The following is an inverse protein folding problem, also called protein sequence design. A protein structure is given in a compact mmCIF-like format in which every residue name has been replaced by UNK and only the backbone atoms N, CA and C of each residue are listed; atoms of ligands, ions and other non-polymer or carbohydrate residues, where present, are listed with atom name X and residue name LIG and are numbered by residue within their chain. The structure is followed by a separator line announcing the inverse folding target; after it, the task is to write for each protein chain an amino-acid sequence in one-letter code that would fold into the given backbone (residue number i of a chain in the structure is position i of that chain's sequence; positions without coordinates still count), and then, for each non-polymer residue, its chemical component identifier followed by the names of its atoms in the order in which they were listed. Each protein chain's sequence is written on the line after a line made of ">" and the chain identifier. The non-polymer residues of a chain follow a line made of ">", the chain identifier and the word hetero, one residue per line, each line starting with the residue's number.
data_IF_777314959894
#
_entry.id   IF_777314959894
#
_cell.length_a   1.000
_cell.length_b   1.000
_cell.length_c   1.000
_cell.angle_alpha   90.00
_cell.angle_beta   90.00
_cell.angle_gamma   90.00
#
_symmetry.space_group_name_H-M   'P 1'
#
loop_
_entity.id
_entity.type
_entity.pdbx_description
1 polymer ?
#
# COMPACT_ATOMS: atom_id res chain seq x y z
N UNK A 1 -12.39 -0.92 -13.85
CA UNK A 1 -10.47 -1.52 -13.86
C UNK A 1 -11.07 -2.87 -13.78
N UNK A 2 -10.00 -3.62 -15.07
CA UNK A 2 -10.24 -5.02 -15.55
C UNK A 2 -9.74 -5.67 -14.61
N UNK A 3 -8.03 -5.64 -14.30
CA UNK A 3 -7.29 -5.80 -12.87
C UNK A 3 -6.18 -5.05 -12.83
N UNK A 4 -6.01 -5.02 -11.43
CA UNK A 4 -5.16 -4.07 -11.14
C UNK A 4 -3.64 -4.67 -10.33
N UNK A 5 -2.88 -4.37 -10.30
CA UNK A 5 -1.64 -4.53 -8.98
C UNK A 5 -0.88 -3.23 -8.44
N UNK A 6 -0.67 -3.46 -7.29
CA UNK A 6 -0.26 -2.29 -6.39
C UNK A 6 1.55 -2.67 -5.77
N UNK A 7 2.34 -2.41 -6.11
CA UNK A 7 3.22 -2.35 -5.39
C UNK A 7 3.40 -1.75 -4.04
N UNK A 8 4.45 -2.43 -2.79
CA UNK A 8 4.98 -1.11 -1.74
C UNK A 8 3.66 0.23 -1.59
N UNK A 9 2.30 -0.44 -1.11
CA UNK A 9 1.20 0.85 -1.41
C UNK A 9 1.62 1.33 -0.93
N UNK A 10 2.02 2.73 -1.08
CA UNK A 10 1.86 4.26 -0.04
C UNK A 10 0.56 4.74 -0.37
N UNK A 11 0.51 5.82 0.78
CA UNK A 11 -1.04 6.15 1.25
C UNK A 11 -1.67 5.19 2.44
N UNK A 12 -1.57 4.27 2.55
CA UNK A 12 -2.04 3.34 3.58
C UNK A 12 -1.45 3.74 4.81
N UNK A 13 -2.92 3.63 5.65
CA UNK A 13 -2.46 3.69 7.15
C UNK A 13 -1.92 5.26 7.38
N UNK A 14 -2.08 6.13 7.67
CA UNK A 14 -1.05 7.43 7.35
C UNK A 14 -0.39 6.96 9.03
N UNK A 15 -1.77 7.03 9.61
CA UNK A 15 -1.79 7.57 10.92
C UNK A 15 -0.80 6.48 11.62
N UNK A 16 -0.96 5.27 11.15
CA UNK A 16 0.31 4.27 11.73
C UNK A 16 1.61 4.39 11.45
N UNK A 17 1.37 4.52 9.84
CA UNK A 17 2.60 4.87 9.47
C UNK A 17 3.88 5.94 9.86
N UNK A 18 3.44 6.84 10.18
CA UNK A 18 3.94 8.02 10.89
C UNK A 18 4.85 7.68 12.05
N UNK A 19 4.27 6.39 12.95
CA UNK A 19 4.46 6.16 13.80
C UNK A 19 5.72 4.68 13.79
N UNK A 20 5.43 3.59 12.90
CA UNK A 20 6.37 3.08 11.85
C UNK A 20 7.42 3.33 11.29
N UNK A 21 7.47 4.77 10.76
CA UNK A 21 8.40 4.87 9.80
C UNK A 21 9.04 6.39 10.17
N UNK A 22 10.51 6.85 10.43
CA UNK A 22 11.20 8.05 10.02
C UNK A 22 11.39 8.48 8.49
N UNK A 23 11.08 7.81 7.73
CA UNK A 23 11.67 7.89 6.11
C UNK A 23 10.72 8.57 5.52
N UNK A 24 11.33 9.54 4.35
CA UNK A 24 10.04 10.50 3.58
C UNK A 24 9.59 9.68 2.94
N UNK A 25 8.40 9.54 2.08
CA UNK A 25 7.41 11.16 2.18
C UNK A 25 6.88 11.54 3.98
N UNK A 26 6.30 10.06 4.76
CA UNK A 26 5.07 10.19 5.67
C UNK A 26 6.08 10.88 6.47
N UNK A 27 7.46 11.24 7.37
CA UNK A 27 8.02 12.08 7.46
C UNK A 27 7.44 13.70 7.24
N UNK A 28 6.94 13.85 6.33
CA UNK A 28 6.81 15.22 6.09
C UNK A 28 5.42 15.57 7.27
N UNK A 29 4.36 14.59 7.21
CA UNK A 29 3.22 14.51 8.22
C UNK A 29 4.30 14.58 9.47
N UNK A 30 4.71 14.11 10.23
CA UNK A 30 5.37 13.97 11.56
C UNK A 30 5.97 15.33 11.43
N UNK A 31 6.46 16.07 10.28
CA UNK A 31 7.47 16.98 10.63
C UNK A 31 6.30 18.59 10.39
N UNK A 32 5.35 18.65 9.84
CA UNK A 32 3.84 19.26 10.26
C UNK A 32 3.60 19.31 11.65
N UNK A 33 2.78 17.78 12.01
CA UNK A 33 2.39 17.92 13.49
C UNK A 33 3.90 18.32 14.52
N UNK A 34 4.82 18.12 14.02
CA UNK A 34 5.47 18.45 14.86
C UNK A 34 5.89 20.35 15.84
N UNK A 35 5.73 21.02 14.78
CA UNK A 35 5.06 22.79 14.45
C UNK A 35 3.80 22.45 14.74
N UNK A 36 2.64 21.91 14.60
CA UNK A 36 1.66 21.95 15.10
C UNK A 36 0.58 20.94 15.44
N UNK A 37 1.20 20.60 16.80
CA UNK A 37 0.64 19.48 17.02
C UNK A 37 -1.23 19.47 17.68
N UNK A 38 -1.65 20.72 17.90
CA UNK A 38 -2.91 21.06 18.29
C UNK A 38 -3.85 20.23 16.94
N UNK A 39 -3.21 19.99 15.35
CA UNK A 39 -4.03 19.78 14.55
C UNK A 39 -3.92 18.42 13.96
N UNK A 40 -3.43 17.70 14.86
CA UNK A 40 -3.28 16.24 14.53
C UNK A 40 -5.21 15.26 14.76
N UNK A 41 -6.10 16.06 14.75
CA UNK A 41 -7.17 15.27 15.03
C UNK A 41 -7.58 15.91 13.41
N UNK A 42 -7.55 16.81 13.10
CA UNK A 42 -7.59 16.96 11.97
C UNK A 42 -6.88 17.37 10.55
N UNK A 43 -5.57 16.82 10.83
CA UNK A 43 -5.07 15.77 9.81
C UNK A 43 -5.42 14.56 9.66
N UNK A 44 -5.40 13.50 11.09
CA UNK A 44 -6.26 12.85 10.74
C UNK A 44 -7.32 12.40 9.97
N UNK A 45 -8.00 13.20 10.24
CA UNK A 45 -9.53 13.28 9.95
C UNK A 45 -9.70 14.03 8.35
N UNK A 46 -9.16 14.64 7.57
CA UNK A 46 -8.49 14.82 6.26
C UNK A 46 -7.70 13.90 5.78
N UNK A 47 -6.55 13.17 6.41
CA UNK A 47 -6.26 12.10 5.88
C UNK A 47 -6.80 10.53 5.23
N UNK A 48 -7.99 10.64 6.61
CA UNK A 48 -8.61 9.17 6.72
C UNK A 48 -9.46 9.30 4.77
N UNK A 49 -9.58 10.32 4.41
CA UNK A 49 -10.90 10.80 2.98
C UNK A 49 -9.73 10.32 1.88
N UNK A 50 -8.41 10.04 1.66
CA UNK A 50 -7.48 9.61 1.01
C UNK A 50 -6.48 8.47 1.27
N UNK A 51 -6.89 7.82 2.79
CA UNK A 51 -5.99 6.41 2.54
C UNK A 51 -6.40 5.22 2.25
N UNK A 52 -5.79 4.60 1.61
CA UNK A 52 -5.96 3.22 0.60
C UNK A 52 -6.86 2.27 1.52
N UNK A 53 -6.71 1.87 2.45
CA UNK A 53 -7.15 1.03 3.54
C UNK A 53 -8.68 1.01 3.27
N UNK A 54 -9.34 2.81 3.65
CA UNK A 54 -10.47 2.58 3.39
C UNK A 54 -11.02 2.65 2.04
N UNK A 55 -10.59 2.42 0.68
CA UNK A 55 -10.72 1.85 -0.85
C UNK A 55 -11.19 0.75 -0.92
N UNK A 56 -10.18 0.05 0.06
CA UNK A 56 -10.23 -1.47 -0.13
C UNK A 56 -11.55 -2.12 -0.54
N UNK A 57 -12.81 -1.88 0.51
CA UNK A 57 -13.96 -2.28 -0.26
C UNK A 57 -14.42 -2.48 -1.25
N UNK A 58 -13.77 -1.41 -2.07
CA UNK A 58 -14.16 -1.14 -3.43
C UNK A 58 -13.50 -1.09 -4.54
N UNK A 59 -12.58 -2.62 -4.03
CA UNK A 59 -11.48 -2.50 -4.84
C UNK A 59 -12.00 -4.25 -5.51
N UNK A 60 -12.88 -4.78 -6.47
CA UNK A 60 -13.86 -5.92 -6.67
C UNK A 60 -13.02 -6.67 -8.08
N UNK A 61 -11.93 -6.01 -8.65
CA UNK A 61 -11.51 -6.66 -9.68
C UNK A 61 -10.23 -7.56 -9.63
N UNK A 62 -9.71 -8.33 -9.93
CA UNK A 62 -8.38 -9.08 -9.57
C UNK A 62 -7.50 -7.72 -9.50
N UNK A 63 -6.22 -8.19 -8.03
CA UNK A 63 -5.79 -7.35 -7.91
C UNK A 63 -4.35 -8.09 -7.44
N UNK A 64 -3.55 -8.08 -7.17
CA UNK A 64 -2.19 -8.25 -7.06
C UNK A 64 -1.71 -7.26 -6.25
N UNK A 65 -0.92 -8.08 -4.48
CA UNK A 65 -0.26 -6.39 -4.29
C UNK A 65 0.75 -7.60 -3.82
N UNK A 66 2.00 -6.54 -3.94
CA UNK A 66 3.67 -7.07 -3.59
C UNK A 66 4.46 -6.06 -2.88
N UNK A 67 4.97 -6.61 -1.37
CA UNK A 67 5.78 -5.85 -0.53
C UNK A 67 6.55 -6.26 -0.34
N UNK A 68 8.09 -5.43 0.24
CA UNK A 68 9.01 -5.82 0.92
C UNK A 68 9.02 -5.75 2.49
N UNK A 69 9.29 -6.80 3.21
CA UNK A 69 9.20 -7.00 4.46
C UNK A 69 10.35 -6.34 5.26
N UNK A 70 11.31 -5.31 4.98
CA UNK A 70 11.55 -4.83 5.18
C UNK A 70 12.11 -3.77 4.64
N UNK A 71 10.58 -3.27 4.02
CA UNK A 71 10.63 -1.76 3.57
C UNK A 71 10.18 -0.52 4.41
N UNK A 72 11.09 0.21 4.35
CA UNK A 72 10.92 1.35 5.23
C UNK A 72 10.12 2.89 5.01
N UNK A 73 10.20 2.65 3.93
CA UNK A 73 9.29 3.71 2.75
C UNK A 73 7.35 3.51 3.41
N UNK A 74 6.90 2.23 2.81
CA UNK A 74 5.89 1.81 3.22
C UNK A 74 6.15 0.54 3.96
N UNK A 75 5.66 1.09 5.42
CA UNK A 75 5.98 -0.44 6.28
C UNK A 75 4.57 -1.19 5.65
N UNK A 76 5.22 -2.92 6.14
CA UNK A 76 5.06 -3.80 5.10
C UNK A 76 3.10 -4.08 6.18
N UNK A 77 2.93 -3.69 7.30
CA UNK A 77 2.03 -3.23 8.07
C UNK A 77 0.93 -3.26 7.26
N UNK A 78 1.01 -1.80 6.91
CA UNK A 78 -0.36 -0.76 5.90
C UNK A 78 -0.21 -1.31 4.62
N UNK A 79 0.55 -1.87 4.48
CA UNK A 79 0.55 -3.32 3.17
C UNK A 79 -0.67 -4.43 3.14
N UNK A 80 -0.30 -4.96 4.36
CA UNK A 80 -1.11 -5.79 4.60
C UNK A 80 -2.39 -5.15 5.24
N UNK A 81 -2.51 -4.17 6.05
CA UNK A 81 -3.79 -3.75 6.30
C UNK A 81 -4.86 -3.31 4.95
N UNK A 82 -4.35 -2.78 4.13
CA UNK A 82 -4.56 -2.51 3.13
C UNK A 82 -5.09 -3.89 2.52
N UNK A 83 -4.08 -4.51 2.07
CA UNK A 83 -4.95 -5.94 1.42
C UNK A 83 -5.91 -6.89 2.15
N UNK A 84 -6.29 -6.58 3.58
CA UNK A 84 -7.10 -7.53 4.01
C UNK A 84 -8.65 -6.66 3.80
N UNK A 85 -8.38 -5.15 3.75
CA UNK A 85 -9.80 -4.74 3.21
C UNK A 85 -9.91 -5.13 2.10
N UNK A 86 -9.16 -5.36 0.67
CA UNK A 86 -9.82 -5.64 -0.43
C UNK A 86 -11.17 -6.43 -0.44
N UNK A 87 -12.13 -6.15 -1.23
CA UNK A 87 -13.18 -7.06 -1.50
C UNK A 87 -12.93 -8.04 -2.77
N UNK A 88 -11.73 -7.68 -3.38
CA UNK A 88 -11.97 -8.92 -4.82
C UNK A 88 -11.25 -10.14 -4.16
N UNK A 89 -12.54 -10.99 -4.45
CA UNK A 89 -12.20 -12.40 -4.16
C UNK A 89 -11.01 -13.22 -4.78
N UNK A 90 -10.45 -12.39 -5.77
CA UNK A 90 -9.35 -12.72 -6.96
C UNK A 90 -8.20 -11.42 -6.53
N UNK A 91 -7.47 -11.62 -5.19
CA UNK A 91 -6.86 -10.55 -4.73
C UNK A 91 -5.50 -11.66 -3.96
N UNK A 92 -4.61 -11.55 -4.57
CA UNK A 92 -3.18 -11.79 -4.34
C UNK A 92 -2.19 -11.01 -3.49
N UNK A 93 -1.08 -11.30 -2.85
CA UNK A 93 -0.02 -10.53 -1.72
C UNK A 93 0.86 -11.52 -2.09
N UNK A 94 2.10 -10.97 -2.55
CA UNK A 94 3.43 -11.40 -2.70
C UNK A 94 4.19 -10.67 -1.77
N UNK A 95 4.89 -10.88 -0.61
CA UNK A 95 5.81 -10.80 0.46
C UNK A 95 6.97 -11.43 0.12
N UNK A 96 8.28 -10.22 -0.01
CA UNK A 96 9.30 -10.14 -0.26
C UNK A 96 10.31 -10.42 0.91
N UNK A 97 10.75 -11.11 1.56
CA UNK A 97 11.93 -10.92 2.66
C UNK A 97 13.31 -10.75 1.73
N UNK A 98 13.78 -10.23 2.78
CA UNK A 98 14.87 -9.60 2.34
C UNK A 98 14.99 -8.17 1.59
N UNK A 99 13.82 -7.85 1.31
CA UNK A 99 13.81 -6.72 0.52
C UNK A 99 12.71 -5.18 1.13
N UNK A 100 12.79 -4.26 0.50
CA UNK A 100 12.37 -3.09 1.29
C UNK A 100 11.55 -2.42 -0.28
N UNK A 101 11.43 -1.06 -0.03
CA UNK A 101 10.86 -0.90 -1.28
C UNK A 101 10.85 -1.16 -2.74
N UNK A 102 11.72 -2.09 -3.11
CA UNK A 102 11.94 -2.42 -4.02
C UNK A 102 10.91 -3.44 -4.40
N UNK A 103 10.25 -4.62 -3.41
CA UNK A 103 9.59 -5.11 -3.20
C UNK A 103 10.23 -6.53 -4.55
N UNK A 104 11.28 -7.17 -4.33
CA UNK A 104 11.85 -7.83 -5.41
C UNK A 104 11.08 -7.65 -6.77
N UNK A 105 11.19 -6.18 -6.90
CA UNK A 105 10.87 -5.80 -8.54
C UNK A 105 11.69 -6.56 -9.63
N UNK A 106 13.08 -6.90 -9.80
CA UNK A 106 13.61 -7.65 -10.34
C UNK A 106 12.58 -8.87 -10.47
N UNK A 107 12.22 -9.73 -9.82
CA UNK A 107 12.07 -11.02 -10.10
C UNK A 107 10.52 -11.41 -10.11
N UNK A 108 9.91 -10.22 -9.67
CA UNK A 108 7.91 -10.09 -9.49
C UNK A 108 8.04 -9.68 -10.73
N UNK A 109 8.47 -8.98 -11.54
CA UNK A 109 8.43 -8.23 -13.25
C UNK A 109 7.52 -9.55 -14.15
N UNK A 110 8.40 -10.92 -13.71
CA UNK A 110 7.47 -11.68 -14.74
C UNK A 110 6.76 -12.39 -14.02
N UNK A 111 6.40 -12.34 -13.18
CA UNK A 111 4.60 -12.59 -12.29
C UNK A 111 3.43 -11.35 -12.37
N UNK A 112 4.13 -10.38 -12.51
CA UNK A 112 2.98 -9.24 -12.55
C UNK A 112 2.97 -9.30 -14.31
N UNK A 113 3.01 -9.58 -15.17
CA UNK A 113 3.15 -9.63 -16.43
C UNK A 113 2.38 -11.03 -16.71
N UNK A 114 2.48 -12.23 -16.28
CA UNK A 114 1.65 -13.41 -16.60
C UNK A 114 0.06 -12.94 -15.58
N UNK A 115 -0.08 -12.20 -14.75
CA UNK A 115 -0.70 -11.99 -13.85
C UNK A 115 -2.03 -11.16 -14.81
N UNK A 116 -1.51 -10.28 -15.35
CA UNK A 116 -2.30 -9.40 -16.20
C UNK A 116 -2.34 -9.87 -17.76
N UNK A 117 -1.60 -10.64 -18.50
CA UNK A 117 -1.73 -11.52 -19.14
C UNK A 117 -3.12 -12.63 -19.09
N UNK A 118 -2.92 -13.38 -17.89
CA UNK A 118 -4.12 -14.11 -17.76
C UNK A 118 -5.29 -13.67 -17.49
N UNK A 119 -5.81 -12.24 -16.52
CA UNK A 119 -7.08 -11.41 -16.57
C UNK A 119 -7.30 -10.90 -17.36
N UNK A 120 -6.29 -10.21 -18.36
CA UNK A 120 -6.36 -9.31 -20.20
C UNK A 120 -7.05 -10.12 -21.32
N UNK A 121 -6.32 -11.35 -21.84
CA UNK A 121 -6.38 -12.21 -22.62
C UNK A 121 -7.41 -12.91 -23.11
N UNK A 122 -8.50 -12.95 -21.67
CA UNK A 122 -9.78 -13.47 -22.30
C UNK A 122 -10.80 -13.11 -22.94
N UNK A 123 -10.95 -11.48 -22.85
CA UNK A 123 -11.76 -10.87 -23.76
C UNK A 123 -12.10 -9.73 -23.95
#
# INVERSE_FOLDING_TARGET
>A
IRAAAAGCPYLCGYMDSIELTHTYPYQEIRDYLRLYPERREAVRDTLAYFDGINFGPRITCPIMVYIGLQDNVCPPETGYAAFDTIASEDKQIYPYDGHGHDAGSVHHGAILKDFFKNHLQNR
#
